data_IF_669825865482
#
_entry.id   IF_669825865482
#
_cell.length_a   1.000
_cell.length_b   1.000
_cell.length_c   1.000
_cell.angle_alpha   90.00
_cell.angle_beta   90.00
_cell.angle_gamma   90.00
#
_symmetry.space_group_name_H-M   'P 1'
#
loop_
_entity.id
_entity.type
_entity.pdbx_description
1 polymer ?
#
# COMPACT_ATOMS: atom_id res chain seq x y z
N UNK A 1 -7.25 -6.13 25.97
CA UNK A 1 -5.42 -6.31 26.65
C UNK A 1 -5.01 -5.30 25.99
N UNK A 2 -4.11 -4.27 26.40
CA UNK A 2 -4.09 -3.42 27.03
C UNK A 2 -4.14 -2.08 25.68
N UNK A 3 -5.36 -1.26 26.24
CA UNK A 3 -5.30 -0.01 25.56
C UNK A 3 -4.79 1.12 25.56
N UNK A 4 -3.37 0.63 25.91
CA UNK A 4 -2.10 1.83 26.39
C UNK A 4 -1.19 1.67 26.10
N UNK A 5 -0.58 2.45 25.14
CA UNK A 5 1.51 2.22 25.84
C UNK A 5 2.09 3.65 26.41
N UNK A 6 2.93 3.06 27.10
CA UNK A 6 3.26 4.62 28.04
C UNK A 6 4.79 4.99 27.06
N UNK A 7 5.05 6.10 27.48
CA UNK A 7 6.12 6.59 26.71
C UNK A 7 6.84 7.48 27.90
N UNK A 8 7.86 7.67 28.06
CA UNK A 8 8.74 7.95 29.06
C UNK A 8 10.23 8.80 27.98
N UNK A 9 9.97 9.82 28.39
CA UNK A 9 11.25 10.91 27.62
C UNK A 9 12.00 11.20 28.89
N UNK A 10 13.24 10.73 28.57
CA UNK A 10 14.22 10.74 29.47
C UNK A 10 15.29 12.24 29.55
N UNK A 11 14.95 12.58 27.56
CA UNK A 11 15.50 13.88 27.51
C UNK A 11 14.96 14.97 26.74
N UNK A 12 14.42 16.17 27.01
CA UNK A 12 13.80 16.89 26.26
C UNK A 12 12.65 17.24 25.94
N UNK A 13 12.72 18.89 25.78
CA UNK A 13 11.37 19.59 26.05
C UNK A 13 11.05 19.57 24.46
N UNK A 14 11.53 18.92 23.69
CA UNK A 14 10.94 18.65 21.91
C UNK A 14 10.35 17.08 22.08
N UNK A 15 10.57 16.16 22.47
CA UNK A 15 10.23 14.87 22.76
C UNK A 15 8.72 15.23 23.42
N UNK A 16 8.80 15.84 24.67
CA UNK A 16 7.60 16.16 25.30
C UNK A 16 6.62 17.43 24.69
N UNK A 17 6.95 18.13 23.74
CA UNK A 17 6.44 18.64 23.04
C UNK A 17 5.54 18.55 21.99
N UNK A 18 6.25 17.49 21.24
CA UNK A 18 5.61 16.47 19.68
C UNK A 18 4.68 15.76 20.84
N UNK A 19 4.79 15.15 21.77
CA UNK A 19 3.44 14.29 22.53
C UNK A 19 2.18 15.08 22.77
N UNK A 20 3.06 16.76 22.91
CA UNK A 20 1.32 17.35 23.80
C UNK A 20 1.23 18.33 22.18
N UNK A 21 1.41 18.67 21.39
CA UNK A 21 1.31 19.25 20.19
C UNK A 21 0.22 18.91 19.10
N UNK A 22 -0.87 18.13 18.92
CA UNK A 22 -1.86 17.56 18.41
C UNK A 22 -3.12 17.27 19.15
N UNK A 23 -3.83 18.47 19.57
CA UNK A 23 -5.45 18.64 19.92
C UNK A 23 -5.98 17.01 18.75
N UNK A 24 -6.24 15.85 19.43
CA UNK A 24 -8.28 15.69 19.24
C UNK A 24 -7.91 14.56 19.94
N UNK A 25 -8.46 13.97 21.15
CA UNK A 25 -8.77 13.13 21.87
C UNK A 25 -9.51 11.23 21.03
N UNK A 26 -8.48 10.37 22.06
CA UNK A 26 -8.71 9.38 22.45
C UNK A 26 -8.43 8.78 23.93
N UNK A 27 -8.90 8.51 24.78
CA UNK A 27 -8.73 8.21 26.16
C UNK A 27 -7.56 7.37 26.12
N UNK A 28 -7.19 6.87 25.62
CA UNK A 28 -6.14 5.52 25.29
C UNK A 28 -5.30 6.10 23.99
N UNK A 29 -4.36 4.81 23.88
CA UNK A 29 -3.27 4.98 22.99
C UNK A 29 -1.68 5.43 23.02
N UNK A 30 -1.35 6.65 23.95
CA UNK A 30 -0.04 6.93 24.31
C UNK A 30 -0.17 7.61 25.58
N UNK A 31 0.58 7.40 26.62
CA UNK A 31 0.31 8.30 27.66
C UNK A 31 2.29 8.26 28.03
N UNK A 32 2.54 9.81 28.29
CA UNK A 32 3.60 10.76 28.93
C UNK A 32 3.72 9.74 30.49
N UNK A 33 4.63 9.04 30.87
CA UNK A 33 4.96 9.22 32.47
C UNK A 33 6.22 9.38 32.49
N UNK A 34 6.72 9.84 34.10
CA UNK A 34 7.48 9.95 34.58
C UNK A 34 8.27 9.05 34.74
N UNK A 35 9.85 9.21 34.66
CA UNK A 35 11.04 7.74 35.37
C UNK A 35 10.30 6.55 36.31
N UNK A 36 10.22 7.73 37.55
CA UNK A 36 9.63 7.12 38.62
C UNK A 36 8.22 6.25 38.58
N UNK A 37 7.26 6.53 37.93
CA UNK A 37 5.87 5.85 37.66
C UNK A 37 6.07 4.42 36.63
N UNK A 38 7.57 4.17 36.20
CA UNK A 38 7.55 2.81 35.35
C UNK A 38 7.64 1.59 35.92
N UNK A 39 7.97 1.76 36.59
CA UNK A 39 7.73 0.50 37.76
C UNK A 39 6.39 -0.29 38.02
N UNK A 40 5.82 1.22 38.43
CA UNK A 40 4.23 0.80 38.57
C UNK A 40 3.57 0.77 37.42
N UNK A 41 4.26 1.23 36.09
CA UNK A 41 3.16 0.40 34.51
C UNK A 41 2.89 -0.68 34.89
N UNK A 42 1.65 -1.24 34.47
CA UNK A 42 0.62 -2.12 34.04
C UNK A 42 1.17 -2.52 32.44
N UNK A 43 1.20 -1.35 31.64
CA UNK A 43 1.47 -1.37 30.30
C UNK A 43 2.73 -1.27 29.59
N UNK A 44 2.88 -1.63 28.30
CA UNK A 44 4.03 -1.66 27.19
C UNK A 44 4.97 -0.34 27.40
N UNK A 45 5.41 0.31 28.06
CA UNK A 45 6.67 0.97 28.10
C UNK A 45 7.60 1.10 27.14
N UNK A 46 7.53 2.42 26.40
CA UNK A 46 8.65 2.60 24.78
C UNK A 46 9.52 4.31 25.64
N UNK A 47 10.76 3.53 25.92
CA UNK A 47 11.23 5.25 26.56
C UNK A 47 11.94 5.68 25.65
N UNK A 48 11.91 7.28 25.12
CA UNK A 48 12.83 7.77 24.31
C UNK A 48 14.12 8.64 25.14
N UNK A 49 14.96 8.48 24.59
CA UNK A 49 16.12 9.35 24.73
C UNK A 49 16.73 9.81 24.24
N UNK A 50 16.70 11.07 24.34
CA UNK A 50 17.87 12.20 23.48
C UNK A 50 18.96 11.64 24.08
N UNK A 51 20.29 11.50 22.96
CA UNK A 51 21.53 10.92 23.40
C UNK A 51 22.74 12.01 23.19
N UNK A 52 23.04 12.97 23.37
CA UNK A 52 24.20 13.85 23.36
C UNK A 52 25.61 13.55 22.19
N UNK A 53 25.42 12.46 22.35
CA UNK A 53 26.68 11.70 21.59
C UNK A 53 26.25 10.88 20.48
N UNK A 54 25.15 10.86 20.21
CA UNK A 54 24.11 10.65 19.14
C UNK A 54 24.80 10.82 18.27
N UNK A 55 25.49 10.53 16.38
CA UNK A 55 25.49 11.51 15.71
C UNK A 55 24.27 11.93 15.34
N UNK A 56 24.32 13.09 14.93
CA UNK A 56 23.07 13.96 13.94
C UNK A 56 22.42 13.34 13.13
N UNK A 57 20.95 12.83 13.11
CA UNK A 57 19.90 12.39 12.47
C UNK A 57 20.05 10.92 12.76
N UNK A 58 20.06 10.16 13.79
CA UNK A 58 20.07 9.01 14.09
C UNK A 58 18.78 8.87 14.93
N UNK A 59 18.26 7.92 14.78
CA UNK A 59 17.04 6.71 15.82
C UNK A 59 17.34 5.12 15.95
N UNK A 60 17.73 4.96 17.23
CA UNK A 60 18.60 3.82 17.14
C UNK A 60 17.15 3.06 18.19
N UNK A 61 16.58 1.94 17.44
CA UNK A 61 15.29 1.29 18.74
C UNK A 61 15.37 -0.47 18.93
N UNK A 62 15.92 -0.31 19.88
CA UNK A 62 16.23 -1.93 20.34
C UNK A 62 14.63 -2.99 21.39
N UNK A 63 14.48 -3.75 20.63
CA UNK A 63 13.12 -4.67 21.34
C UNK A 63 13.80 -5.03 22.45
N UNK A 64 13.81 -5.35 23.57
CA UNK A 64 13.28 -6.06 24.89
C UNK A 64 13.40 -7.69 24.53
N UNK A 65 14.10 -8.28 24.52
CA UNK A 65 13.23 -9.84 24.51
C UNK A 65 12.07 -10.37 25.62
N UNK A 66 11.54 -10.07 26.24
CA UNK A 66 10.80 -11.09 27.11
C UNK A 66 9.88 -12.49 26.91
N UNK A 67 9.40 -13.91 27.44
CA UNK A 67 8.82 -14.45 27.24
C UNK A 67 7.09 -14.43 26.53
N UNK A 68 6.63 -13.13 26.43
CA UNK A 68 5.03 -12.56 26.88
C UNK A 68 4.52 -12.79 25.64
N UNK A 69 3.01 -13.04 25.08
CA UNK A 69 2.14 -12.34 24.39
C UNK A 69 1.70 -11.14 24.22
N UNK A 70 2.38 -10.55 24.85
CA UNK A 70 1.99 -9.10 24.62
C UNK A 70 3.26 -8.23 23.56
N UNK A 71 3.89 -8.88 23.02
CA UNK A 71 4.47 -8.09 21.93
C UNK A 71 4.30 -8.10 20.67
N UNK A 72 3.02 -8.36 20.29
CA UNK A 72 2.42 -8.27 18.81
C UNK A 72 2.61 -6.90 18.43
N UNK A 73 2.20 -5.79 19.20
CA UNK A 73 2.27 -4.51 18.92
C UNK A 73 3.31 -3.47 18.97
N UNK A 74 4.39 -3.78 19.93
CA UNK A 74 5.41 -3.23 20.03
C UNK A 74 6.35 -4.04 18.65
N UNK A 75 6.33 -5.01 18.72
CA UNK A 75 6.60 -6.35 17.40
C UNK A 75 6.35 -5.21 16.52
N UNK A 76 4.94 -5.04 16.05
CA UNK A 76 4.43 -4.34 14.57
C UNK A 76 4.94 -3.30 14.96
N UNK A 77 5.04 -2.22 15.73
CA UNK A 77 5.56 -0.90 15.69
C UNK A 77 6.90 -1.41 15.01
N UNK A 78 7.67 -1.41 16.24
CA UNK A 78 9.40 -1.78 16.25
C UNK A 78 9.26 -2.82 14.64
N UNK A 79 9.22 -3.49 14.06
CA UNK A 79 9.16 -4.33 12.85
C UNK A 79 8.90 -3.10 11.38
N UNK A 80 7.52 -2.23 11.68
CA UNK A 80 7.63 -1.08 11.30
C UNK A 80 8.54 -0.45 11.02
N UNK A 81 9.21 -0.06 11.99
CA UNK A 81 10.27 1.08 12.00
C UNK A 81 11.32 0.49 11.67
N UNK A 82 11.71 -0.87 12.06
CA UNK A 82 12.71 -1.42 12.05
C UNK A 82 13.04 -2.01 10.67
N UNK A 83 12.04 -2.70 10.00
CA UNK A 83 11.59 -3.07 8.51
C UNK A 83 11.46 -2.25 7.82
N UNK A 84 10.72 -0.98 8.13
CA UNK A 84 10.52 0.22 6.86
C UNK A 84 11.27 1.29 6.82
N UNK A 85 11.78 1.80 8.13
CA UNK A 85 12.67 2.77 8.53
C UNK A 85 14.04 2.77 7.65
N UNK A 86 13.79 2.04 6.75
CA UNK A 86 14.90 2.35 5.76
C UNK A 86 14.61 3.59 5.34
N UNK A 87 15.05 4.60 5.60
CA UNK A 87 16.06 5.63 5.08
C UNK A 87 16.93 5.64 4.34
N UNK A 88 16.88 5.92 2.75
CA UNK A 88 17.45 4.99 1.65
C UNK A 88 18.76 4.96 2.10
N UNK A 89 19.51 4.00 1.66
CA UNK A 89 20.96 4.15 1.77
C UNK A 89 20.71 3.36 0.25
N UNK A 90 21.42 3.80 -1.10
CA UNK A 90 22.39 3.94 -1.90
C UNK A 90 22.68 2.45 -1.59
N UNK A 91 22.79 1.44 -2.85
CA UNK A 91 23.32 0.31 -2.54
C UNK A 91 24.80 -0.05 -2.84
N UNK A 92 25.20 1.12 -3.08
CA UNK A 92 26.69 1.37 -3.02
C UNK A 92 27.26 2.58 -1.99
N UNK A 93 26.43 2.74 -1.16
CA UNK A 93 26.25 2.84 0.59
C UNK A 93 25.30 2.44 1.48
N UNK A 94 25.58 1.30 1.20
CA UNK A 94 25.06 -0.11 1.95
C UNK A 94 25.99 0.13 3.81
N UNK A 95 25.65 0.80 4.75
CA UNK A 95 26.71 0.91 5.62
C UNK A 95 27.18 0.10 6.25
N UNK A 96 28.20 -0.22 6.59
CA UNK A 96 29.18 -1.86 7.16
C UNK A 96 27.90 -2.15 8.36
N UNK A 97 27.27 -1.13 9.11
CA UNK A 97 26.54 -1.34 10.22
C UNK A 97 24.81 -1.91 10.24
N UNK A 98 24.53 -2.48 9.18
CA UNK A 98 23.21 -3.33 8.91
C UNK A 98 23.97 -4.81 9.54
N UNK A 99 23.52 -5.34 10.86
CA UNK A 99 24.27 -7.11 10.90
C UNK A 99 23.29 -7.56 10.31
N UNK A 100 24.01 -8.32 9.71
CA UNK A 100 23.53 -9.80 8.76
C UNK A 100 23.31 -10.49 9.81
N UNK A 101 23.61 -10.85 11.16
CA UNK A 101 23.07 -11.31 12.18
C UNK A 101 22.48 -11.01 13.62
N UNK A 102 21.26 -11.84 13.91
CA UNK A 102 20.58 -11.09 15.02
C UNK A 102 21.24 -11.03 16.64
N UNK A 103 22.76 -10.81 16.70
CA UNK A 103 23.56 -10.42 17.46
C UNK A 103 24.05 -9.42 18.16
N UNK A 104 23.10 -8.50 18.87
CA UNK A 104 23.59 -7.19 19.73
C UNK A 104 24.15 -6.09 19.05
N UNK A 105 23.45 -4.89 18.61
CA UNK A 105 24.32 -3.48 18.58
C UNK A 105 23.51 -2.66 19.67
N UNK A 106 23.95 -3.16 20.59
CA UNK A 106 24.43 -1.34 21.54
C UNK A 106 25.96 -1.05 20.47
N UNK A 107 26.24 -0.03 20.55
CA UNK A 107 27.36 0.59 19.71
C UNK A 107 28.33 0.68 21.23
N UNK A 108 29.00 0.11 20.62
CA UNK A 108 30.20 -0.29 21.78
C UNK A 108 31.03 0.99 22.17
N UNK A 109 31.31 1.27 23.57
CA UNK A 109 31.85 2.49 23.93
C UNK A 109 30.62 3.66 24.69
N UNK A 110 29.17 3.46 24.93
CA UNK A 110 28.68 4.42 25.61
C UNK A 110 27.90 3.75 27.07
N UNK A 111 28.83 3.56 28.16
CA UNK A 111 28.69 3.19 29.16
C UNK A 111 27.00 3.74 29.88
N UNK A 112 26.79 5.12 29.87
CA UNK A 112 25.79 5.45 30.07
C UNK A 112 24.12 5.08 29.41
N UNK A 113 24.67 4.40 28.46
CA UNK A 113 23.70 3.41 27.71
C UNK A 113 23.53 1.73 28.45
N UNK A 114 24.89 0.96 28.46
CA UNK A 114 24.63 -0.22 29.26
C UNK A 114 24.22 -0.56 30.61
N UNK A 115 24.46 0.88 31.29
CA UNK A 115 23.80 1.28 32.47
C UNK A 115 22.25 1.29 32.81
N UNK A 116 21.53 1.68 31.43
CA UNK A 116 20.06 1.80 31.29
C UNK A 116 19.57 0.37 30.96
N UNK A 117 20.34 -0.22 30.24
CA UNK A 117 20.15 -1.63 29.88
C UNK A 117 19.63 -2.43 30.45
N UNK A 118 20.87 -2.99 31.76
CA UNK A 118 20.77 -3.76 33.19
C UNK A 118 19.76 -3.38 33.27
N UNK A 119 19.21 -2.10 34.36
CA UNK A 119 18.01 -1.97 34.93
C UNK A 119 16.34 -2.06 34.60
N UNK A 120 16.72 -1.72 33.03
CA UNK A 120 15.50 -1.92 32.02
C UNK A 120 14.84 -3.24 31.87
N UNK A 121 15.92 -4.72 32.38
CA UNK A 121 15.51 -5.78 32.14
C UNK A 121 14.28 -6.38 33.17
N UNK A 122 14.55 -5.37 34.20
CA UNK A 122 13.45 -5.54 35.15
C UNK A 122 12.47 -4.62 35.37
N UNK A 123 11.90 -4.01 34.10
CA UNK A 123 10.53 -3.02 34.20
C UNK A 123 9.70 -3.68 33.16
N UNK A 124 8.13 -3.30 32.85
CA UNK A 124 7.81 -3.87 31.91
C UNK A 124 8.01 -2.77 30.80
N UNK A 125 9.24 -2.92 30.31
CA UNK A 125 9.97 -1.68 28.73
C UNK A 125 9.93 -2.87 28.20
N UNK A 126 9.40 -2.69 26.47
CA UNK A 126 9.17 -3.36 25.41
C UNK A 126 10.09 -2.65 24.76
N UNK A 127 10.35 -1.17 24.55
CA UNK A 127 11.16 -0.70 23.24
C UNK A 127 12.15 0.44 24.08
N UNK A 128 13.21 0.81 23.74
CA UNK A 128 14.05 2.01 23.86
C UNK A 128 14.57 2.71 22.59
N UNK A 129 13.91 3.73 22.49
CA UNK A 129 14.43 4.66 21.11
C UNK A 129 15.59 5.59 21.49
N UNK A 130 16.63 5.63 21.22
CA UNK A 130 18.02 6.97 21.23
C UNK A 130 17.69 7.79 20.45
N UNK A 131 17.39 8.79 20.33
CA UNK A 131 17.17 10.27 19.28
C UNK A 131 18.22 10.91 19.90
N UNK A 132 18.82 11.58 18.53
CA UNK A 132 19.70 12.62 18.23
C UNK A 132 19.21 13.75 18.90
N UNK A 133 19.68 14.61 19.76
CA UNK A 133 19.42 15.83 20.28
C UNK A 133 18.87 16.89 18.95
N UNK A 134 19.16 16.97 17.84
CA UNK A 134 18.64 17.83 17.12
C UNK A 134 17.59 17.42 16.44
N UNK A 135 17.39 16.13 16.44
CA UNK A 135 16.12 15.12 15.46
C UNK A 135 14.58 15.70 15.54
N UNK A 136 13.67 16.08 15.08
CA UNK A 136 12.65 16.17 14.99
C UNK A 136 11.93 14.73 15.23
N UNK A 137 11.32 14.72 16.02
CA UNK A 137 10.88 13.38 16.47
C UNK A 137 9.25 12.84 16.38
N UNK A 138 8.73 14.06 15.65
CA UNK A 138 7.37 14.05 14.93
C UNK A 138 6.83 13.11 14.63
N UNK A 139 7.24 12.50 13.28
CA UNK A 139 6.98 11.73 12.60
C UNK A 139 7.02 10.41 12.71
N UNK A 140 8.01 9.98 14.19
CA UNK A 140 8.38 8.98 14.82
C UNK A 140 7.16 8.73 15.94
N UNK A 141 6.24 9.75 16.34
CA UNK A 141 5.81 9.71 17.33
C UNK A 141 4.39 9.55 16.51
N UNK A 142 3.89 10.17 15.70
CA UNK A 142 2.99 9.54 14.76
C UNK A 142 2.76 8.42 14.33
N UNK A 143 3.80 7.80 13.62
CA UNK A 143 4.04 6.47 13.34
C UNK A 143 3.59 5.37 14.66
N UNK A 144 4.18 5.56 16.02
CA UNK A 144 3.79 5.23 17.11
C UNK A 144 2.23 5.21 17.31
N UNK A 145 1.62 6.26 17.02
CA UNK A 145 0.16 6.69 17.44
C UNK A 145 -1.05 5.91 16.66
N UNK A 146 0.16 6.21 15.24
CA UNK A 146 -0.92 4.77 14.07
C UNK A 146 -0.74 3.47 14.40
N UNK A 147 0.05 3.25 14.42
CA UNK A 147 0.21 1.81 14.98
C UNK A 147 -0.23 1.18 15.99
N UNK A 148 -0.33 2.21 17.25
CA UNK A 148 -1.56 1.74 18.72
C UNK A 148 -2.66 2.23 17.67
N UNK A 149 -3.29 2.44 17.21
CA UNK A 149 -4.69 2.82 16.71
C UNK A 149 -5.60 1.32 16.77
N UNK A 150 -6.48 1.83 17.77
CA UNK A 150 -7.34 0.43 18.04
C UNK A 150 -7.81 -0.98 16.93
N UNK A 151 -8.17 -0.62 16.25
CA UNK A 151 -8.38 -1.03 14.74
C UNK A 151 -7.09 -1.73 14.54
N UNK A 152 -5.98 -1.28 14.65
CA UNK A 152 -4.56 -2.30 14.35
C UNK A 152 -4.11 -3.54 15.53
N UNK A 153 -4.63 -2.79 16.91
CA UNK A 153 -4.85 -3.74 17.62
C UNK A 153 -4.87 -5.16 17.58
N UNK A 154 -6.21 -5.13 17.42
CA UNK A 154 -7.21 -6.29 17.42
C UNK A 154 -7.78 -6.51 15.83
N UNK A 155 -6.64 -7.58 15.11
CA UNK A 155 -6.84 -7.92 13.68
C UNK A 155 -8.37 -8.56 13.00
N UNK A 156 -8.79 -9.25 14.20
CA UNK A 156 -10.08 -9.67 14.12
C UNK A 156 -11.41 -8.43 14.27
N UNK A 157 -10.93 -7.48 14.97
CA UNK A 157 -11.97 -6.42 14.81
C UNK A 157 -11.99 -5.66 13.88
N UNK A 158 -10.71 -5.22 13.41
CA UNK A 158 -10.48 -4.66 11.85
C UNK A 158 -10.93 -5.45 10.91
N UNK A 159 -10.93 -6.70 10.98
CA UNK A 159 -11.74 -7.70 9.68
C UNK A 159 -12.76 -7.56 9.92
N UNK A 160 -13.54 -7.69 10.84
CA UNK A 160 -14.85 -7.87 11.27
C UNK A 160 -15.75 -6.69 10.82
N UNK A 161 -15.40 -5.61 11.25
CA UNK A 161 -15.08 -4.03 10.57
C UNK A 161 -15.12 -3.42 9.43
N UNK A 162 -14.27 -4.10 8.69
CA UNK A 162 -13.80 -4.01 6.96
C UNK A 162 -15.17 -4.82 6.70
N UNK A 163 -15.57 -6.07 6.65
CA UNK A 163 -16.29 -6.96 6.47
C UNK A 163 -18.05 -6.52 6.40
N UNK A 164 -18.31 -5.45 7.83
CA UNK A 164 -19.47 -4.64 8.07
C UNK A 164 -19.91 -3.70 7.01
N UNK A 165 -18.69 -2.90 6.46
CA UNK A 165 -18.94 -2.07 5.48
C UNK A 165 -19.35 -2.34 3.97
N UNK A 166 -18.42 -4.04 4.15
CA UNK A 166 -18.76 -4.34 2.68
C UNK A 166 -17.92 -3.83 1.31
N UNK A 167 -17.92 -4.46 0.14
CA UNK A 167 -17.37 -3.76 -0.82
C UNK A 167 -18.56 -2.68 -1.19
N UNK A 168 -17.51 -1.33 -1.42
CA UNK A 168 -17.63 -0.06 -1.97
C UNK A 168 -18.19 -0.20 -3.58
N UNK A 169 -19.63 0.47 -4.24
CA UNK A 169 -19.27 0.69 -5.54
C UNK A 169 -18.55 1.93 -6.21
N UNK A 170 -17.82 2.29 -7.13
CA UNK A 170 -17.70 3.57 -7.74
C UNK A 170 -18.54 4.54 -7.89
N UNK A 171 -18.77 5.52 -7.69
CA UNK A 171 -19.47 6.58 -8.62
C UNK A 171 -19.93 6.59 -9.83
N UNK A 172 -21.52 6.23 -10.33
CA UNK A 172 -21.09 5.99 -11.88
C UNK A 172 -20.55 7.03 -12.59
N UNK A 173 -20.41 8.74 -12.10
CA UNK A 173 -19.47 9.04 -13.10
C UNK A 173 -18.36 9.09 -13.49
N UNK A 174 -17.53 8.01 -11.74
CA UNK A 174 -16.07 7.90 -12.40
C UNK A 174 -15.61 7.36 -13.90
N UNK A 175 -16.70 6.35 -14.53
CA UNK A 175 -15.91 6.17 -16.02
C UNK A 175 -16.21 7.34 -17.20
N UNK A 176 -17.15 8.36 -17.05
CA UNK A 176 -16.73 9.33 -17.85
C UNK A 176 -15.74 10.59 -17.36
N UNK A 177 -16.03 10.52 -15.77
CA UNK A 177 -14.31 11.19 -16.03
C UNK A 177 -13.15 10.92 -16.24
N UNK A 178 -13.18 9.33 -16.47
CA UNK A 178 -11.68 8.67 -17.01
C UNK A 178 -11.88 8.96 -18.67
N UNK A 179 -13.08 9.03 -19.11
CA UNK A 179 -13.00 9.18 -20.50
C UNK A 179 -12.63 10.32 -20.79
N UNK A 180 -12.76 11.50 -20.31
CA UNK A 180 -12.70 13.15 -20.20
C UNK A 180 -11.44 13.00 -20.19
N UNK A 181 -10.17 12.31 -19.45
CA UNK A 181 -8.48 12.42 -19.34
C UNK A 181 -8.27 11.53 -20.88
N UNK A 182 -9.01 10.90 -21.14
CA UNK A 182 -8.53 10.07 -22.32
C UNK A 182 -8.97 11.31 -23.36
N UNK A 183 -9.94 11.65 -23.52
CA UNK A 183 -9.84 12.74 -25.02
C UNK A 183 -9.21 13.92 -24.92
N UNK A 184 -8.72 14.40 -23.19
CA UNK A 184 -8.14 15.45 -23.44
C UNK A 184 -6.76 15.21 -23.41
N UNK A 185 -6.01 14.16 -23.56
CA UNK A 185 -4.70 14.03 -22.82
C UNK A 185 -3.64 12.98 -24.11
N UNK A 186 -4.73 11.66 -24.50
CA UNK A 186 -3.92 10.27 -24.66
C UNK A 186 -4.73 10.68 -25.98
N UNK A 187 -5.91 10.70 -26.71
CA UNK A 187 -6.89 10.26 -27.96
C UNK A 187 -5.94 10.08 -29.36
N UNK A 188 -5.66 11.61 -29.11
CA UNK A 188 -4.54 11.94 -30.33
C UNK A 188 -3.38 10.87 -30.28
N UNK A 189 -2.68 10.59 -29.28
CA UNK A 189 -1.52 9.92 -29.84
C UNK A 189 -1.50 8.42 -29.87
N UNK A 190 -2.73 8.11 -29.13
CA UNK A 190 -3.18 6.66 -29.35
C UNK A 190 -3.93 6.67 -30.79
N UNK A 191 -4.30 7.47 -31.79
CA UNK A 191 -4.78 7.23 -32.93
C UNK A 191 -3.48 7.40 -33.84
N UNK A 192 -2.86 7.85 -33.80
CA UNK A 192 -1.64 8.36 -34.52
C UNK A 192 -0.61 6.75 -34.50
N UNK A 193 -0.95 6.15 -32.92
CA UNK A 193 0.01 4.88 -33.05
C UNK A 193 -0.31 4.01 -33.56
N UNK A 194 -2.20 3.83 -33.18
CA UNK A 194 -3.34 2.67 -33.64
C UNK A 194 -2.64 2.49 -35.43
N UNK A 195 -3.02 3.30 -35.96
CA UNK A 195 -2.90 3.02 -37.75
C UNK A 195 -2.17 2.09 -38.20
N UNK A 196 -0.70 2.07 -37.05
CA UNK A 196 0.53 1.29 -37.81
C UNK A 196 -0.11 -0.24 -37.67
N UNK A 197 -0.90 -0.71 -36.84
CA UNK A 197 -1.38 -1.98 -36.96
C UNK A 197 -2.13 -2.45 -37.54
N UNK A 198 -2.28 -3.80 -38.14
CA UNK A 198 -3.32 -4.36 -38.76
C UNK A 198 -4.70 -4.17 -38.00
N UNK A 199 -5.62 -3.79 -38.45
CA UNK A 199 -6.75 -3.86 -37.50
C UNK A 199 -7.63 -5.31 -37.80
N UNK A 200 -6.75 -5.96 -38.72
CA UNK A 200 -7.76 -6.89 -38.98
C UNK A 200 -6.64 -8.48 -38.46
N UNK A 201 -5.44 -7.44 -38.62
CA UNK A 201 -4.63 -8.88 -38.14
C UNK A 201 -4.75 -9.75 -36.98
N UNK A 202 -3.63 -10.94 -36.50
CA UNK A 202 -3.83 -11.75 -35.50
C UNK A 202 -4.09 -11.10 -33.95
N UNK A 203 -5.07 -11.17 -33.13
CA UNK A 203 -5.16 -10.63 -32.03
C UNK A 203 -4.24 -10.95 -31.55
N UNK A 204 -3.24 -9.93 -30.61
CA UNK A 204 -2.01 -10.59 -29.65
C UNK A 204 -2.91 -9.66 -28.07
N UNK A 205 -3.06 -10.12 -26.69
CA UNK A 205 -3.16 -9.42 -25.61
C UNK A 205 -2.01 -8.80 -25.68
N UNK A 206 -1.82 -7.73 -24.70
CA UNK A 206 -0.50 -6.90 -24.03
C UNK A 206 -1.12 -6.78 -22.67
N UNK A 207 -0.44 -6.90 -21.74
CA UNK A 207 -0.57 -6.65 -20.13
C UNK A 207 0.36 -5.79 -20.17
N UNK A 208 0.52 -4.48 -19.62
CA UNK A 208 1.39 -3.50 -19.13
C UNK A 208 2.17 -3.72 -17.86
N UNK A 209 2.25 -4.86 -17.28
CA UNK A 209 2.43 -5.39 -16.05
C UNK A 209 3.66 -6.44 -15.34
N UNK A 210 4.75 -6.47 -15.00
CA UNK A 210 5.38 -8.11 -14.74
C UNK A 210 4.38 -8.73 -13.52
N UNK A 211 3.15 -8.24 -12.94
CA UNK A 211 2.30 -9.28 -11.98
C UNK A 211 1.83 -10.47 -13.05
N UNK A 212 2.16 -11.25 -12.45
CA UNK A 212 1.62 -12.73 -12.73
C UNK A 212 -0.03 -12.96 -12.43
N UNK A 213 -0.46 -12.36 -11.63
CA UNK A 213 -1.80 -12.54 -11.23
C UNK A 213 -2.40 -11.54 -12.08
N UNK A 214 -2.22 -10.59 -12.24
CA UNK A 214 -3.06 -9.72 -13.11
C UNK A 214 -2.91 -9.91 -14.11
N UNK A 215 -1.59 -10.54 -14.98
CA UNK A 215 -1.63 -11.26 -16.30
C UNK A 215 -2.23 -11.95 -16.38
N UNK A 216 -2.53 -13.39 -15.28
CA UNK A 216 -3.19 -13.94 -15.37
C UNK A 216 -4.65 -13.76 -15.41
N UNK A 217 -5.30 -12.51 -14.68
CA UNK A 217 -6.65 -12.00 -15.11
C UNK A 217 -6.89 -11.58 -16.22
N UNK A 218 -6.17 -10.51 -16.72
CA UNK A 218 -5.91 -10.12 -18.52
C UNK A 218 -5.84 -11.36 -19.00
N UNK A 219 -5.61 -12.13 -18.72
CA UNK A 219 -5.34 -13.62 -19.64
C UNK A 219 -7.22 -14.05 -19.97
N UNK A 220 -7.25 -14.32 -18.92
CA UNK A 220 -8.94 -14.98 -18.61
C UNK A 220 -9.61 -14.21 -19.59
N UNK A 221 -9.51 -12.73 -18.74
CA UNK A 221 -10.86 -11.59 -19.24
C UNK A 221 -10.75 -11.84 -20.99
N UNK A 222 -9.87 -12.03 -21.07
CA UNK A 222 -9.29 -11.73 -22.99
C UNK A 222 -9.57 -12.98 -23.29
N UNK A 223 -9.72 -14.12 -23.19
CA UNK A 223 -9.95 -15.22 -23.19
C UNK A 223 -8.88 -15.93 -24.38
N UNK A 224 -7.85 -15.70 -23.85
CA UNK A 224 -6.71 -15.86 -24.70
C UNK A 224 -5.85 -17.31 -24.19
N UNK A 225 -5.02 -18.02 -25.37
CA UNK A 225 -4.01 -18.92 -25.14
C UNK A 225 -2.58 -18.06 -24.50
N UNK A 226 -1.70 -18.90 -24.14
CA UNK A 226 -0.67 -18.35 -23.70
C UNK A 226 0.63 -17.68 -24.56
N UNK A 227 0.41 -18.27 -25.57
CA UNK A 227 0.98 -17.81 -26.81
C UNK A 227 0.82 -16.51 -27.28
N UNK A 228 -0.74 -16.19 -27.09
CA UNK A 228 -1.32 -15.04 -27.58
C UNK A 228 -1.09 -13.56 -26.59
N UNK A 229 -0.85 -14.00 -25.34
CA UNK A 229 -0.37 -12.79 -24.64
C UNK A 229 1.11 -12.24 -23.92
N UNK A 230 2.10 -11.17 -24.28
CA UNK A 230 2.63 -10.57 -23.84
C UNK A 230 2.40 -9.89 -22.61
N UNK A 231 3.19 -9.91 -21.94
CA UNK A 231 3.94 -9.21 -20.30
C UNK A 231 4.66 -8.33 -20.60
N UNK A 232 4.14 -7.06 -20.71
CA UNK A 232 5.47 -5.65 -20.87
C UNK A 232 5.48 -5.08 -20.03
N UNK A 233 6.92 -5.35 -19.14
CA UNK A 233 6.61 -4.17 -17.84
C UNK A 233 6.61 -2.35 -18.29
N UNK A 234 5.83 -1.88 -18.19
CA UNK A 234 5.79 -0.57 -18.59
C UNK A 234 5.50 0.75 -17.45
N UNK A 235 6.51 1.53 -16.82
CA UNK A 235 6.13 2.48 -15.50
C UNK A 235 4.51 3.51 -16.04
N UNK A 236 3.85 3.70 -14.52
CA UNK A 236 2.62 4.51 -14.80
C UNK A 236 3.09 5.77 -14.81
N UNK A 237 4.35 6.33 -14.50
CA UNK A 237 4.44 7.22 -14.06
C UNK A 237 3.96 8.24 -13.06
N UNK A 238 3.50 7.13 -12.02
CA UNK A 238 2.49 7.44 -11.20
C UNK A 238 3.04 7.21 -9.45
N UNK A 239 2.37 7.78 -8.49
CA UNK A 239 3.34 6.91 -7.39
C UNK A 239 2.44 5.39 -7.56
N UNK A 240 3.72 4.65 -6.48
CA UNK A 240 3.57 3.05 -6.35
C UNK A 240 2.24 3.04 -5.98
N UNK A 241 1.44 3.54 -5.06
CA UNK A 241 -0.16 4.37 -4.51
C UNK A 241 -0.78 5.28 -4.73
N UNK A 242 -1.22 5.35 -6.42
CA UNK A 242 -2.15 6.72 -6.89
C UNK A 242 -3.28 6.99 -5.79
N UNK A 243 -3.27 8.56 -5.12
CA UNK A 243 -4.43 8.50 -4.42
C UNK A 243 -5.51 9.59 -5.14
N UNK A 244 -5.98 8.87 -6.02
CA UNK A 244 -7.11 9.18 -7.05
C UNK A 244 -7.56 8.67 -7.64
N UNK A 245 -9.38 8.62 -8.03
CA UNK A 245 -9.15 8.37 -9.67
C UNK A 245 -8.67 8.98 -10.57
N UNK A 246 -8.10 10.38 -10.38
CA UNK A 246 -7.45 11.06 -11.71
C UNK A 246 -6.27 10.27 -11.76
N UNK A 247 -5.18 9.82 -10.56
CA UNK A 247 -3.91 9.52 -10.37
C UNK A 247 -4.33 8.07 -11.48
N UNK A 248 -5.23 7.09 -10.36
CA UNK A 248 -5.28 6.22 -10.92
C UNK A 248 -5.38 5.80 -12.47
N UNK A 249 -6.77 6.58 -13.14
CA UNK A 249 -7.23 6.75 -14.43
C UNK A 249 -5.64 6.89 -15.34
N UNK A 250 -4.61 8.05 -15.33
CA UNK A 250 -3.74 8.53 -15.81
C UNK A 250 -2.60 7.49 -15.79
N UNK A 251 -2.31 7.16 -14.88
CA UNK A 251 -1.97 5.72 -14.73
C UNK A 251 -1.88 4.30 -15.51
N UNK A 252 -3.00 4.07 -15.56
CA UNK A 252 -3.74 3.09 -16.43
C UNK A 252 -3.59 3.28 -18.04
N UNK A 253 -3.62 4.78 -18.19
CA UNK A 253 -3.36 5.64 -19.29
C UNK A 253 -2.28 5.09 -19.55
N UNK A 254 -1.72 5.71 -18.86
CA UNK A 254 -0.07 5.85 -19.27
C UNK A 254 0.92 4.19 -19.62
N UNK A 255 0.25 3.51 -18.69
CA UNK A 255 0.87 2.15 -19.11
C UNK A 255 0.23 1.40 -20.27
N UNK A 256 -0.99 1.70 -20.32
CA UNK A 256 -1.60 1.46 -21.93
C UNK A 256 -1.17 1.76 -23.00
N UNK A 257 -0.71 3.20 -23.30
CA UNK A 257 0.36 3.68 -24.11
C UNK A 257 1.83 3.38 -24.35
N UNK A 258 2.34 3.17 -22.96
CA UNK A 258 3.74 2.90 -23.66
C UNK A 258 3.94 1.61 -23.51
N UNK A 259 2.84 0.71 -23.34
CA UNK A 259 2.54 -0.47 -23.82
C UNK A 259 2.57 -0.99 -25.61
N UNK A 260 1.68 0.49 -25.96
CA UNK A 260 1.18 0.46 -27.55
C UNK A 260 2.42 0.95 -27.69
N UNK A 261 3.55 2.23 -27.53
CA UNK A 261 4.58 2.27 -28.07
C UNK A 261 5.50 0.58 -28.04
N UNK A 262 5.53 0.50 -27.36
CA UNK A 262 6.62 -1.16 -26.90
C UNK A 262 6.14 -1.92 -28.05
N UNK A 263 5.38 -1.74 -28.68
CA UNK A 263 4.26 -2.73 -29.44
C UNK A 263 5.15 -2.38 -31.18
N UNK A 264 5.05 -0.99 -31.26
CA UNK A 264 5.88 -0.71 -32.28
C UNK A 264 7.31 -1.15 -32.62
N UNK A 265 7.72 -0.78 -31.87
CA UNK A 265 8.92 -1.22 -31.81
C UNK A 265 9.54 -2.65 -31.76
N UNK A 266 9.21 -3.62 -31.06
CA UNK A 266 8.80 -4.92 -31.15
C UNK A 266 8.47 -5.76 -32.42
N UNK A 267 9.39 -6.93 -33.14
CA UNK A 267 9.56 -7.66 -34.12
C UNK A 267 9.00 -8.59 -33.55
N UNK A 268 8.36 -9.28 -32.51
CA UNK A 268 7.50 -10.19 -31.92
C UNK A 268 6.27 -10.23 -32.03
N UNK A 269 5.92 -8.61 -31.76
CA UNK A 269 4.13 -8.41 -32.09
C UNK A 269 4.40 -7.41 -33.39
N UNK A 270 5.06 -7.81 -34.28
CA UNK A 270 5.36 -6.81 -35.55
C UNK A 270 3.61 -6.41 -36.49
N UNK A 271 4.18 -5.48 -37.00
CA UNK A 271 2.70 -4.40 -37.51
C UNK A 271 1.67 -5.42 -37.89
N UNK A 272 1.82 -6.42 -37.96
CA UNK A 272 0.83 -7.00 -39.04
C UNK A 272 -0.27 -7.96 -37.73
N UNK A 273 0.07 -7.66 -36.70
CA UNK A 273 -1.32 -8.52 -35.45
C UNK A 273 -1.89 -6.71 -35.30
N UNK A 274 -2.66 -7.38 -34.45
CA UNK A 274 -3.98 -6.10 -33.74
C UNK A 274 -3.53 -6.32 -32.26
N UNK A 275 -2.76 -5.38 -31.61
CA UNK A 275 -2.92 -5.87 -30.31
C UNK A 275 -3.91 -5.38 -29.42
N UNK A 276 -3.91 -5.97 -28.50
CA UNK A 276 -5.60 -5.84 -27.58
C UNK A 276 -5.00 -5.06 -25.85
N UNK A 277 -4.79 -4.29 -25.76
CA UNK A 277 -3.73 -3.83 -24.56
C UNK A 277 -5.15 -3.87 -23.19
N UNK A 278 -4.80 -4.16 -21.75
CA UNK A 278 -5.39 -4.25 -20.82
C UNK A 278 -4.66 -3.70 -19.68
N UNK A 279 -4.59 -2.16 -19.45
CA UNK A 279 -3.95 -1.89 -18.22
C UNK A 279 -4.75 -2.14 -17.27
N UNK A 280 -3.82 -2.41 -15.74
CA UNK A 280 -5.14 -2.33 -14.35
C UNK A 280 -3.99 -1.74 -13.46
N UNK A 281 -4.70 -0.14 -13.10
CA UNK A 281 -4.03 0.56 -12.44
C UNK A 281 -4.77 0.79 -10.86
N UNK A 282 -4.68 0.57 -9.63
CA UNK A 282 -5.41 0.38 -8.17
C UNK A 282 -4.96 1.53 -7.86
N UNK A 283 -5.50 2.35 -7.35
CA UNK A 283 -5.84 3.83 -6.34
C UNK A 283 -6.93 3.89 -4.96
N UNK A 284 -5.95 4.40 -4.33
CA UNK A 284 -6.77 5.00 -3.00
C UNK A 284 -7.38 6.02 -2.99
N UNK A 285 -8.61 6.26 -2.95
CA UNK A 285 -9.69 7.26 -2.39
C UNK A 285 -10.32 7.11 -1.31
N UNK A 286 -10.94 8.66 -1.30
CA UNK A 286 -11.55 8.81 0.31
C UNK A 286 -13.21 8.72 0.21
N UNK A 287 -13.50 7.61 0.72
CA UNK A 287 -14.61 6.68 0.54
C UNK A 287 -16.24 7.40 1.53
N UNK A 288 -15.62 8.65 2.28
CA UNK A 288 -16.46 9.16 3.27
C UNK A 288 -17.88 9.53 2.33
N UNK A 289 -17.73 10.36 1.55
CA UNK A 289 -18.94 10.46 0.93
C UNK A 289 -20.01 9.88 0.47
N UNK A 290 -19.17 8.63 -0.20
CA UNK A 290 -19.69 7.57 -0.58
C UNK A 290 -20.57 6.91 0.42
N UNK A 291 -19.84 6.62 1.89
CA UNK A 291 -20.27 6.43 2.97
C UNK A 291 -21.11 6.66 3.80
N UNK A 292 -21.22 8.21 3.84
CA UNK A 292 -22.44 8.83 4.22
C UNK A 292 -23.65 8.99 3.46
N UNK A 293 -23.54 8.88 2.28
CA UNK A 293 -24.68 8.79 1.46
C UNK A 293 -25.48 7.52 1.39
N UNK A 294 -24.56 6.00 2.09
CA UNK A 294 -25.12 4.88 2.16
C UNK A 294 -25.43 5.08 4.10
N UNK A 295 -25.49 5.87 4.59
CA UNK A 295 -25.46 5.87 5.82
C UNK A 295 -24.71 4.75 6.84
N UNK A 296 -23.62 4.53 5.94
CA UNK A 296 -22.48 3.61 6.72
C UNK A 296 -21.76 4.52 7.45
N UNK A 297 -21.56 4.49 9.17
CA UNK A 297 -20.92 4.46 9.87
C UNK A 297 -20.02 3.77 10.60
N UNK A 298 -18.72 3.94 9.70
CA UNK A 298 -17.26 2.73 9.98
C UNK A 298 -17.09 3.14 11.25
N UNK A 299 -16.18 2.13 12.20
CA UNK A 299 -16.05 1.91 13.56
C UNK A 299 -14.27 2.90 13.65
N UNK A 300 -13.95 2.36 12.41
CA UNK A 300 -12.27 3.63 12.56
C UNK A 300 -12.65 4.03 10.81
N UNK A 301 -11.83 5.13 10.24
CA UNK A 301 -11.51 5.81 9.33
C UNK A 301 -10.94 4.72 8.12
N UNK A 302 -11.64 4.95 7.35
CA UNK A 302 -10.76 3.55 5.54
C UNK A 302 -11.21 4.62 4.78
N UNK A 303 -10.22 4.26 3.52
CA UNK A 303 -10.37 4.44 2.35
C UNK A 303 -10.80 3.68 1.29
N UNK A 304 -11.19 3.80 0.37
CA UNK A 304 -11.53 3.17 -0.67
C UNK A 304 -10.15 2.38 -1.51
N UNK A 305 -10.03 1.25 -1.58
CA UNK A 305 -9.05 0.84 -2.38
C UNK A 305 -9.93 -0.19 -3.81
N UNK A 306 -9.67 0.96 -4.91
CA UNK A 306 -10.49 0.31 -6.56
C UNK A 306 -9.58 0.25 -7.38
N UNK A 307 -9.80 -0.47 -8.82
CA UNK A 307 -8.96 -0.21 -9.67
C UNK A 307 -9.37 0.29 -10.77
N UNK A 308 -8.55 1.23 -11.69
CA UNK A 308 -8.73 1.74 -12.82
C UNK A 308 -8.34 1.18 -13.91
N UNK A 309 -9.28 0.52 -15.15
CA UNK A 309 -8.79 -0.71 -15.96
C UNK A 309 -9.56 0.01 -17.38
N UNK A 310 -8.33 0.20 -18.15
CA UNK A 310 -8.74 0.55 -19.65
C UNK A 310 -8.20 -0.60 -20.54
N UNK A 311 -8.99 -1.12 -21.14
CA UNK A 311 -8.72 -1.95 -22.52
C UNK A 311 -8.48 -1.11 -23.82
N UNK A 312 -7.94 -1.14 -24.38
CA UNK A 312 -7.47 -0.51 -25.73
C UNK A 312 -7.23 -1.67 -26.80
N UNK A 313 -8.20 -1.54 -27.73
CA UNK A 313 -7.89 -2.27 -28.74
C UNK A 313 -7.60 -1.06 -30.27
N UNK A 314 -6.58 -1.51 -30.86
CA UNK A 314 -5.83 -0.68 -31.88
C UNK A 314 -6.96 -0.99 -33.33
N UNK A 315 -7.58 -1.63 -33.09
CA UNK A 315 -8.52 -1.40 -34.17
C UNK A 315 -10.21 -0.63 -34.01
N UNK A 316 -10.14 -0.48 -32.73
CA UNK A 316 -11.08 0.51 -32.05
C UNK A 316 -10.24 1.62 -30.90
N UNK A 317 -9.76 2.66 -31.49
CA UNK A 317 -9.01 3.92 -30.64
C UNK A 317 -10.00 4.50 -30.00
N UNK A 318 -11.00 4.02 -29.30
CA UNK A 318 -12.23 4.11 -28.39
C UNK A 318 -11.76 3.25 -27.08
N UNK A 319 -11.19 3.66 -25.98
CA UNK A 319 -10.60 2.67 -24.96
C UNK A 319 -12.19 2.62 -24.15
N UNK A 320 -12.04 0.84 -23.72
CA UNK A 320 -13.05 0.69 -22.63
C UNK A 320 -12.54 1.07 -21.67
N UNK A 321 -13.49 1.92 -20.22
CA UNK A 321 -12.98 1.84 -19.31
C UNK A 321 -13.86 1.34 -17.97
N UNK A 322 -13.20 0.77 -16.84
CA UNK A 322 -14.03 0.16 -16.25
C UNK A 322 -13.23 0.13 -14.94
N UNK A 323 -14.26 0.82 -13.73
CA UNK A 323 -14.05 1.26 -12.19
C UNK A 323 -14.42 -0.22 -11.52
N UNK A 324 -13.64 -0.84 -10.97
CA UNK A 324 -14.07 -1.97 -9.78
C UNK A 324 -14.81 -1.47 -8.54
N UNK A 325 -15.63 -2.37 -8.19
CA UNK A 325 -15.85 -2.18 -6.86
C UNK A 325 -14.35 -2.13 -5.94
N UNK A 326 -14.97 -0.86 -4.99
CA UNK A 326 -13.21 -0.83 -3.93
C UNK A 326 -13.59 -1.42 -3.04
N UNK A 327 -12.66 -1.92 -1.84
CA UNK A 327 -11.95 -2.81 -0.99
C UNK A 327 -11.99 -1.71 0.20
N UNK A 328 -12.89 -1.96 1.27
CA UNK A 328 -12.73 -0.45 2.35
C UNK A 328 -10.96 -0.77 2.84
N UNK A 329 -10.23 0.09 3.19
CA UNK A 329 -9.14 -0.36 3.60
C UNK A 329 -8.21 0.76 5.38
N UNK A 330 -7.87 0.22 6.25
CA UNK A 330 -8.02 1.24 7.00
C UNK A 330 -6.85 1.92 7.04
N UNK A 331 -7.75 3.45 7.05
CA UNK A 331 -6.90 4.47 6.91
C UNK A 331 -5.64 5.06 7.73
N UNK A 332 -5.62 4.54 8.75
CA UNK A 332 -4.13 4.19 9.60
C UNK A 332 -3.00 3.60 8.94
N UNK A 333 -3.27 2.97 8.09
CA UNK A 333 -2.08 1.85 7.60
C UNK A 333 -1.57 2.28 6.67
N UNK A 334 -2.66 3.35 5.79
CA UNK A 334 -2.14 4.32 4.14
C UNK A 334 -1.62 5.53 4.76
N UNK A 335 -2.02 6.18 6.03
CA UNK A 335 -1.27 7.12 6.27
C UNK A 335 0.43 7.01 7.26
N UNK A 336 0.09 5.57 7.66
CA UNK A 336 1.65 5.36 8.60
C UNK A 336 2.42 4.67 7.04
N UNK A 337 1.48 4.41 5.83
CA UNK A 337 2.93 4.29 4.45
C UNK A 337 3.22 5.74 4.29
N UNK A 338 2.47 6.90 3.92
CA UNK A 338 2.62 7.89 3.70
C UNK A 338 3.77 8.93 4.95
N UNK A 339 4.18 8.60 6.18
CA UNK A 339 5.12 8.88 7.09
C UNK A 339 6.07 7.92 6.92
N UNK A 340 6.21 6.96 6.31
CA UNK A 340 7.39 6.10 5.87
C UNK A 340 7.78 6.03 4.39
N UNK A 341 6.84 6.78 3.62
CA UNK A 341 7.63 6.94 2.28
C UNK A 341 6.80 6.09 1.50
N UNK A 342 7.64 6.21 -0.06
CA UNK A 342 6.78 5.37 -1.18
C UNK A 342 7.63 3.98 -1.49
N UNK A 343 8.09 3.70 -0.65
CA UNK A 343 9.43 2.12 -1.02
C UNK A 343 8.51 1.27 -0.79
N UNK A 344 7.39 1.23 0.06
CA UNK A 344 6.08 0.24 0.32
C UNK A 344 4.44 0.49 0.13
N UNK A 345 4.27 -0.80 -0.20
CA UNK A 345 2.85 -0.99 -0.60
C UNK A 345 1.58 -1.08 0.40
N UNK A 346 0.72 -0.66 0.49
CA UNK A 346 -0.08 -0.68 1.65
C UNK A 346 -0.74 -2.20 2.02
N UNK A 347 -0.39 -3.51 0.49
CA UNK A 347 -0.52 -4.99 1.43
C UNK A 347 0.75 -5.13 2.28
N UNK A 348 2.05 -4.98 1.94
CA UNK A 348 3.13 -5.46 2.91
C UNK A 348 3.10 -4.37 3.90
N UNK A 349 2.91 -3.30 4.38
CA UNK A 349 2.31 -2.97 5.46
C UNK A 349 1.74 -3.51 6.81
N UNK A 350 0.39 -4.10 5.50
CA UNK A 350 -0.61 -4.81 6.66
C UNK A 350 -0.34 -5.73 6.76
N UNK A 351 0.82 -6.67 5.76
CA UNK A 351 1.25 -8.15 6.37
C UNK A 351 2.23 -8.16 7.37
N UNK A 352 3.03 -6.86 7.37
CA UNK A 352 4.41 -6.42 8.41
C UNK A 352 3.56 -6.45 9.86
N UNK A 353 2.13 -5.61 10.15
CA UNK A 353 1.59 -5.37 11.06
C UNK A 353 1.40 -6.53 11.47
N UNK A 354 0.48 -7.60 10.70
CA UNK A 354 -0.10 -8.86 11.01
C UNK A 354 0.62 -9.82 10.23
N UNK A 355 2.10 -10.14 11.45
CA UNK A 355 2.92 -11.53 10.58
C UNK A 355 2.25 -12.61 10.88
N UNK A 356 1.72 -13.06 12.22
CA UNK A 356 0.93 -14.03 12.87
C UNK A 356 -0.36 -14.14 12.84
N UNK A 357 -0.71 -13.93 11.66
CA UNK A 357 -2.92 -13.88 11.58
C UNK A 357 -2.79 -15.11 10.52
N UNK A 358 -3.79 -16.17 11.25
CA UNK A 358 -4.03 -16.95 9.98
C UNK A 358 -5.85 -16.76 9.26
N UNK A 359 -6.07 -16.84 7.81
CA UNK A 359 -4.44 -16.82 7.06
C UNK A 359 -3.96 -16.18 6.68
N UNK A 360 -2.52 -15.95 6.74
CA UNK A 360 -1.50 -15.19 6.51
C UNK A 360 -1.78 -14.42 5.69
N UNK A 361 -1.67 -13.21 5.67
CA UNK A 361 -1.60 -11.84 4.61
C UNK A 361 -0.98 -11.75 3.51
N UNK A 362 -1.63 -12.21 2.14
CA UNK A 362 -0.61 -11.93 0.32
C UNK A 362 -0.46 -10.23 0.53
N UNK A 363 0.54 -9.84 0.27
CA UNK A 363 1.00 -8.57 0.56
C UNK A 363 0.00 -8.15 -1.20
N UNK A 364 0.24 -8.99 -2.38
CA UNK A 364 -0.28 -8.47 -3.83
C UNK A 364 -1.44 -8.84 -3.84
N UNK A 365 -2.77 -9.71 -2.84
CA UNK A 365 -3.75 -9.71 -3.01
C UNK A 365 -4.62 -9.66 -1.07
N UNK A 366 -4.21 -8.60 -0.33
CA UNK A 366 -4.44 -8.70 0.95
C UNK A 366 -5.71 -8.71 1.00
N UNK A 367 -6.70 -8.34 -0.07
CA UNK A 367 -8.31 -8.33 -0.14
C UNK A 367 -9.16 -9.63 0.16
N UNK A 368 -8.20 -10.58 0.01
CA UNK A 368 -8.23 -12.08 0.29
C UNK A 368 -9.11 -12.24 1.78
N UNK A 369 -8.08 -11.74 2.76
CA UNK A 369 -7.57 -11.84 4.09
C UNK A 369 -9.40 -11.29 4.24
N UNK A 370 -9.68 -10.23 3.63
CA UNK A 370 -10.91 -9.21 4.45
C UNK A 370 -12.23 -10.22 3.65
N UNK A 371 -12.17 -10.64 2.29
CA UNK A 371 -13.13 -11.09 1.53
C UNK A 371 -12.43 -11.90 0.69
N UNK A 372 -12.65 -13.28 1.06
CA UNK A 372 -11.56 -14.42 0.63
C UNK A 372 -12.54 -15.13 -0.49
N UNK A 373 -14.16 -14.80 -0.63
CA UNK A 373 -14.53 -15.15 -1.86
C UNK A 373 -15.25 -13.99 -2.79
N UNK A 374 -14.07 -12.89 -2.60
CA UNK A 374 -14.59 -11.55 -3.65
C UNK A 374 -13.37 -11.51 -3.45
N UNK A 375 -12.51 -11.72 -3.78
CA UNK A 375 -11.06 -10.87 -3.77
C UNK A 375 -11.14 -9.84 -5.11
N UNK A 376 -9.72 -9.21 -4.56
CA UNK A 376 -9.56 -8.12 -6.02
C UNK A 376 -9.63 -8.78 -7.30
N UNK A 377 -9.47 -9.95 -7.28
CA UNK A 377 -9.59 -10.32 -9.23
C UNK A 377 -10.19 -10.77 -9.54
N UNK A 378 -11.44 -11.18 -8.50
CA UNK A 378 -12.72 -11.57 -8.28
C UNK A 378 -13.24 -10.24 -8.87
N UNK A 379 -13.22 -9.17 -8.44
CA UNK A 379 -13.89 -7.54 -8.92
C UNK A 379 -13.15 -7.32 -10.10
N UNK A 380 -12.03 -7.37 -10.38
CA UNK A 380 -11.78 -7.32 -11.77
C UNK A 380 -12.30 -8.15 -12.85
N UNK A 381 -12.73 -9.32 -12.86
CA UNK A 381 -13.13 -10.24 -13.78
C UNK A 381 -14.22 -9.59 -13.77
N UNK A 382 -15.49 -9.72 -12.34
CA UNK A 382 -16.66 -9.33 -12.65
C UNK A 382 -17.03 -8.29 -12.82
N UNK A 383 -16.22 -7.10 -12.82
CA UNK A 383 -16.28 -5.79 -13.15
C UNK A 383 -16.23 -6.07 -15.02
N UNK A 384 -15.26 -6.19 -15.35
CA UNK A 384 -14.95 -6.51 -16.59
C UNK A 384 -15.64 -7.30 -17.59
N UNK A 385 -15.93 -8.38 -17.24
CA UNK A 385 -16.56 -9.59 -17.91
C UNK A 385 -18.09 -8.78 -17.97
N UNK A 386 -18.65 -8.36 -17.53
CA UNK A 386 -20.28 -7.87 -17.69
C UNK A 386 -19.96 -6.52 -18.82
N UNK A 387 -18.80 -5.44 -18.77
CA UNK A 387 -18.69 -4.48 -19.91
C UNK A 387 -18.16 -4.88 -21.05
N UNK A 388 -17.37 -6.08 -20.96
CA UNK A 388 -16.41 -6.32 -22.15
C UNK A 388 -16.77 -8.01 -23.11
N UNK A 389 -18.34 -8.21 -22.32
CA UNK A 389 -19.30 -8.87 -23.38
C UNK A 389 -19.45 -7.88 -24.66
N UNK A 390 -19.58 -6.69 -24.17
CA UNK A 390 -19.80 -5.40 -25.09
C UNK A 390 -19.12 -5.38 -26.07
N UNK A 391 -17.77 -5.50 -25.39
CA UNK A 391 -16.81 -5.25 -26.33
C UNK A 391 -16.62 -6.40 -26.99
N UNK A 392 -16.58 -7.27 -26.32
CA UNK A 392 -16.49 -9.25 -27.47
C UNK A 392 -17.49 -9.18 -28.17
N UNK A 393 -18.78 -8.86 -27.94
CA UNK A 393 -19.73 -8.71 -29.25
C UNK A 393 -19.46 -7.62 -30.47
N UNK A 394 -18.19 -6.96 -30.60
CA UNK A 394 -17.26 -6.31 -31.69
C UNK A 394 -15.92 -7.22 -31.21
N UNK A 395 -15.60 -7.70 -30.87
CA UNK A 395 -14.26 -8.93 -31.39
C UNK A 395 -14.67 -10.04 -32.10
N UNK A 396 -16.43 -10.21 -32.23
CA UNK A 396 -16.32 -11.41 -32.72
C UNK A 396 -17.09 -10.94 -34.28
N UNK A 397 -17.40 -9.72 -34.54
CA UNK A 397 -17.43 -9.15 -35.75
C UNK A 397 -16.50 -9.02 -36.89
N UNK A 398 -15.72 -9.48 -37.07
CA UNK A 398 -13.94 -9.42 -37.93
C UNK A 398 -14.19 -10.55 -38.54
N UNK A 399 -15.05 -11.83 -38.28
CA UNK A 399 -15.16 -12.99 -38.12
C UNK A 399 -16.24 -13.46 -39.29
N UNK A 400 -16.85 -12.51 -39.32
CA UNK A 400 -18.43 -12.81 -39.85
C UNK A 400 -18.95 -12.24 -41.11
N UNK A 401 -17.62 -11.04 -41.86
CA UNK A 401 -17.98 -10.55 -42.82
C UNK A 401 -16.81 -11.09 -43.64
N UNK A 402 -16.80 -12.53 -43.89
CA UNK A 402 -16.08 -13.42 -45.22
C UNK A 402 -17.29 -14.75 -45.26
N UNK A 403 -18.42 -14.39 -45.41
CA UNK A 403 -19.22 -15.97 -45.78
C UNK A 403 -20.03 -14.78 -46.63
#
# INVERSE_FOLDING_TARGET
>A
MPDCMNIVCLAGAAATGALNDEQASSSWLLRSIGSSEVEQSEYPVVILCHHPSLPTSKVICEPIVGDGKEQLLTKAAINIVQRIGGLKFDDELKPSWLPTDSTLLVPPGIPALEGLFRDLRKLPVEVIAFISPEEDCSDFIRALRLTASPELLCPVKLRDGIRKIGKINPPESWEEDSKVLYSTYYETIVKLAAVSFDSTGHMIGVSPTANSGKVNVVKEILGLSNDDLRAKDVPSGESNQPRSLEQGARGALKRTLGALIACLTDEETGLACRPVLFAIESFMDDVGRILDSLHIQPEFPVLGDFASNVLLDTADTQPVFVITKGTPFPKAVDDLRGLLGTGHTNGELLAAIFPDVEPRIDPKNWHKWFFPKEDRYDDIRQGCLSDLRIANARFTRVESSTG
#
